data_IF_067935317484
#
_entry.id   IF_067935317484
#
_cell.length_a   1.000
_cell.length_b   1.000
_cell.length_c   1.000
_cell.angle_alpha   90.00
_cell.angle_beta   90.00
_cell.angle_gamma   90.00
#
_symmetry.space_group_name_H-M   'P 1'
#
loop_
_entity.id
_entity.type
_entity.pdbx_description
1 polymer ?
#
# COMPACT_ATOMS: atom_id res chain seq x y z
N UNK A 1 -28.83 -15.09 -31.45
CA UNK A 1 -28.43 -15.83 -29.60
C UNK A 1 -27.55 -15.25 -29.49
N UNK A 2 -27.01 -14.54 -29.47
CA UNK A 2 -25.01 -13.98 -28.48
C UNK A 2 -25.27 -13.51 -27.35
N UNK A 3 -25.26 -13.99 -26.12
CA UNK A 3 -25.61 -13.35 -25.26
C UNK A 3 -23.49 -12.87 -24.90
N UNK A 4 -23.99 -11.38 -25.22
CA UNK A 4 -22.97 -10.30 -24.69
C UNK A 4 -22.54 -11.06 -22.98
N UNK A 5 -21.66 -12.07 -22.35
CA UNK A 5 -21.07 -12.07 -21.34
C UNK A 5 -20.51 -10.68 -20.68
N UNK A 6 -21.02 -10.12 -19.96
CA UNK A 6 -20.35 -8.51 -18.80
C UNK A 6 -19.20 -9.31 -18.64
N UNK A 7 -18.57 -8.84 -19.36
CA UNK A 7 -16.55 -9.37 -18.94
C UNK A 7 -16.22 -8.60 -18.04
N UNK A 8 -16.81 -8.59 -16.70
CA UNK A 8 -16.41 -7.76 -14.99
C UNK A 8 -14.80 -7.28 -15.78
N UNK A 9 -14.73 -5.94 -15.67
CA UNK A 9 -13.53 -5.34 -16.35
C UNK A 9 -12.17 -5.64 -15.05
N UNK A 10 -12.06 -6.19 -14.87
CA UNK A 10 -10.52 -7.09 -14.51
C UNK A 10 -9.57 -5.88 -14.19
N UNK A 11 -9.61 -4.95 -15.52
CA UNK A 11 -8.27 -3.74 -15.61
C UNK A 11 -8.62 -2.99 -15.09
N UNK A 12 -10.07 -2.50 -14.47
CA UNK A 12 -10.48 -0.97 -13.88
C UNK A 12 -9.85 -0.94 -12.16
N UNK A 13 -9.29 -2.26 -11.61
CA UNK A 13 -8.81 -2.12 -10.50
C UNK A 13 -7.61 -1.51 -10.35
N UNK A 14 -6.99 -1.37 -11.40
CA UNK A 14 -5.48 -0.64 -11.47
C UNK A 14 -5.08 0.35 -12.11
N UNK A 15 -6.67 1.12 -12.13
CA UNK A 15 -6.34 1.86 -13.10
C UNK A 15 -5.51 3.65 -12.34
N UNK A 16 -4.94 4.64 -12.70
CA UNK A 16 -4.19 5.13 -12.21
C UNK A 16 -2.64 4.84 -11.62
N UNK A 17 -2.51 3.55 -12.17
CA UNK A 17 -0.89 2.93 -11.80
C UNK A 17 0.76 4.15 -12.13
N UNK A 18 1.11 4.58 -11.94
CA UNK A 18 2.11 5.32 -12.48
C UNK A 18 3.16 4.36 -13.33
N UNK A 19 3.39 4.80 -14.69
CA UNK A 19 4.20 4.40 -15.88
C UNK A 19 5.13 3.55 -14.98
N UNK A 20 5.95 2.27 -15.45
CA UNK A 20 7.22 1.90 -14.74
C UNK A 20 8.36 3.00 -15.36
N UNK A 21 9.08 2.77 -14.09
CA UNK A 21 10.71 3.35 -14.17
C UNK A 21 11.33 3.06 -15.23
N UNK A 22 12.17 4.37 -15.93
CA UNK A 22 13.38 3.93 -17.34
C UNK A 22 14.17 2.95 -16.72
N UNK A 23 14.33 1.60 -17.68
CA UNK A 23 15.58 0.57 -16.90
C UNK A 23 15.28 -0.27 -15.94
N UNK A 24 14.10 0.17 -15.27
CA UNK A 24 13.19 -0.54 -13.94
C UNK A 24 13.55 -0.29 -12.61
N UNK A 25 14.70 1.21 -12.77
CA UNK A 25 15.31 1.72 -11.80
C UNK A 25 14.58 2.78 -11.45
N UNK A 26 14.04 2.58 -9.50
CA UNK A 26 12.79 3.11 -8.66
C UNK A 26 13.82 4.51 -8.53
N UNK A 27 13.27 5.94 -8.71
CA UNK A 27 14.31 7.26 -8.28
C UNK A 27 12.92 7.70 -7.33
N UNK A 28 13.10 8.96 -6.80
CA UNK A 28 12.42 9.39 -5.44
C UNK A 28 10.82 9.69 -6.25
N UNK A 29 10.81 10.31 -7.25
CA UNK A 29 10.13 11.14 -7.86
C UNK A 29 8.94 9.64 -8.44
N UNK A 30 9.39 8.77 -8.86
CA UNK A 30 8.40 6.88 -9.40
C UNK A 30 8.04 6.83 -8.06
N UNK A 31 8.80 6.57 -6.92
CA UNK A 31 8.53 6.32 -5.68
C UNK A 31 7.18 6.93 -4.97
N UNK A 32 7.41 8.62 -4.94
CA UNK A 32 6.27 9.27 -4.48
C UNK A 32 5.35 8.01 -5.36
N UNK A 33 4.68 8.80 -6.32
CA UNK A 33 3.84 8.51 -6.92
C UNK A 33 3.37 6.91 -6.69
N UNK A 34 4.33 6.39 -6.89
CA UNK A 34 3.79 4.28 -6.59
C UNK A 34 3.15 4.50 -5.19
N UNK A 35 4.07 4.92 -4.35
CA UNK A 35 3.30 5.14 -3.09
C UNK A 35 2.09 5.35 -2.71
N UNK A 36 1.51 6.82 -3.49
CA UNK A 36 0.26 7.36 -3.25
C UNK A 36 -0.50 6.69 -4.01
N UNK A 37 -0.39 6.28 -5.06
CA UNK A 37 -1.32 4.87 -5.62
C UNK A 37 -1.10 3.84 -4.55
N UNK A 38 -0.43 3.52 -4.37
CA UNK A 38 -0.21 1.85 -3.78
C UNK A 38 -1.37 1.93 -2.51
N UNK A 39 -1.12 3.42 -1.84
CA UNK A 39 -2.18 3.54 -0.60
C UNK A 39 -3.72 3.89 -1.04
N UNK A 40 -4.04 3.90 -2.06
CA UNK A 40 -5.01 3.69 -2.24
C UNK A 40 -6.09 2.20 -2.76
N UNK A 41 -5.12 1.25 -2.72
CA UNK A 41 -5.25 -0.05 -3.01
C UNK A 41 -5.11 -1.50 -1.97
N UNK A 42 -5.69 -2.44 -2.22
CA UNK A 42 -5.80 -3.36 -1.31
C UNK A 42 -4.56 -4.17 -1.42
N UNK A 43 -4.14 -5.02 -0.25
CA UNK A 43 -2.61 -5.86 -0.46
C UNK A 43 -2.63 -6.88 -1.34
N UNK A 44 -3.64 -6.97 -1.85
CA UNK A 44 -3.65 -8.08 -3.22
C UNK A 44 -4.51 -7.36 -4.55
N UNK A 45 -4.75 -6.12 -4.26
CA UNK A 45 -4.88 -5.79 -5.73
C UNK A 45 -4.04 -5.89 -6.90
N UNK A 46 -4.71 -6.00 -8.27
CA UNK A 46 -3.42 -5.78 -9.25
C UNK A 46 -2.17 -6.76 -9.22
N UNK A 47 -2.64 -7.71 -8.84
CA UNK A 47 -2.03 -9.34 -8.88
C UNK A 47 -0.54 -9.29 -8.92
N UNK A 48 0.30 -9.56 -10.01
CA UNK A 48 1.61 -9.34 -9.90
C UNK A 48 2.63 -7.87 -9.73
N UNK A 49 1.60 -6.84 -10.64
CA UNK A 49 2.07 -5.67 -10.79
C UNK A 49 1.91 -4.70 -9.54
N UNK A 50 1.16 -5.67 -8.46
CA UNK A 50 1.35 -4.68 -7.03
C UNK A 50 2.61 -5.25 -6.24
N UNK A 51 2.71 -6.38 -6.62
CA UNK A 51 4.33 -7.09 -5.73
C UNK A 51 5.60 -6.60 -6.37
N UNK A 52 5.60 -6.42 -7.98
CA UNK A 52 6.81 -5.79 -8.26
C UNK A 52 6.50 -4.23 -7.72
N UNK A 53 5.72 -3.55 -7.61
CA UNK A 53 5.73 -2.31 -7.27
C UNK A 53 5.92 -2.33 -6.21
N UNK A 54 5.60 -2.91 -4.87
CA UNK A 54 5.89 -2.76 -3.61
C UNK A 54 7.21 -3.21 -3.48
N UNK A 55 7.66 -4.25 -4.45
CA UNK A 55 9.82 -4.50 -4.22
C UNK A 55 10.23 -3.29 -4.79
N UNK A 56 9.74 -2.84 -5.62
CA UNK A 56 10.46 -1.58 -6.33
C UNK A 56 10.71 -0.55 -5.19
N UNK A 57 9.29 -0.01 -4.71
CA UNK A 57 9.33 0.92 -3.72
C UNK A 57 10.09 0.71 -2.54
N UNK A 58 9.73 -0.63 -1.66
CA UNK A 58 10.64 -1.10 -0.54
C UNK A 58 11.95 -1.02 -0.56
N UNK A 59 12.50 -1.66 -1.91
CA UNK A 59 13.70 -1.57 -2.03
C UNK A 59 14.35 -0.27 -2.25
N UNK A 60 13.77 1.35 -2.89
CA UNK A 60 14.42 2.16 -2.65
C UNK A 60 14.19 2.78 -1.08
N UNK A 61 13.32 2.69 -0.65
CA UNK A 61 13.08 2.99 1.01
C UNK A 61 13.93 2.76 1.72
N UNK A 62 14.67 0.96 1.58
CA UNK A 62 15.55 0.48 2.05
C UNK A 62 16.84 1.08 1.96
N UNK A 63 17.74 1.61 1.06
CA UNK A 63 18.51 2.00 0.27
C UNK A 63 18.57 3.52 0.84
N UNK A 64 17.12 4.09 0.80
CA UNK A 64 17.80 5.73 1.42
C UNK A 64 18.43 5.99 2.72
N UNK A 65 18.89 7.26 2.53
CA UNK A 65 19.49 8.01 3.99
C UNK A 65 18.97 9.01 4.59
N UNK A 66 17.83 9.53 3.95
CA UNK A 66 16.68 11.12 4.42
C UNK A 66 15.45 9.51 4.84
N UNK A 67 15.25 8.62 4.66
CA UNK A 67 13.54 8.26 4.80
C UNK A 67 14.44 7.26 6.20
N UNK A 68 13.77 6.94 7.09
CA UNK A 68 14.03 5.97 8.34
C UNK A 68 12.79 5.68 8.85
N UNK A 69 11.62 4.35 8.81
CA UNK A 69 10.54 4.02 8.73
C UNK A 69 11.19 2.90 10.21
N UNK A 70 10.71 3.46 11.23
CA UNK A 70 10.74 2.71 12.82
C UNK A 70 8.98 2.42 12.75
N UNK A 71 9.13 1.10 12.83
CA UNK A 71 7.82 0.67 13.55
C UNK A 71 7.72 0.04 14.39
N UNK A 72 7.18 -0.12 15.63
CA UNK A 72 6.86 -0.63 17.35
C UNK A 72 5.39 -1.28 17.09
N UNK A 73 5.27 -2.61 16.96
CA UNK A 73 4.35 -3.34 16.16
C UNK A 73 3.26 -3.34 17.73
N UNK A 74 4.04 -2.69 19.17
CA UNK A 74 2.80 -2.55 20.12
C UNK A 74 2.60 -1.13 19.89
N UNK A 75 2.71 -0.30 18.83
CA UNK A 75 1.27 0.79 18.72
C UNK A 75 0.40 0.89 18.08
N UNK A 76 0.17 -0.40 16.53
CA UNK A 76 -0.06 -1.11 15.37
C UNK A 76 -0.60 -2.26 16.02
N UNK A 77 -1.67 -2.54 17.14
CA UNK A 77 -2.38 -3.66 17.12
C UNK A 77 -2.93 -4.40 16.03
N UNK A 78 -3.37 -3.89 14.94
CA UNK A 78 -4.09 -4.67 13.48
C UNK A 78 -2.81 -5.47 13.74
N UNK A 79 -1.51 -5.27 13.74
CA UNK A 79 -0.15 -6.64 12.69
C UNK A 79 -0.05 -7.48 13.85
N UNK A 80 -0.76 -7.84 14.83
CA UNK A 80 -0.63 -9.00 15.40
C UNK A 80 -1.76 -9.80 14.91
N UNK A 81 -2.23 -9.47 14.12
CA UNK A 81 -3.64 -10.04 13.36
C UNK A 81 -3.74 -10.44 12.01
N UNK A 82 -2.90 -9.01 11.36
CA UNK A 82 -2.91 -9.30 10.05
C UNK A 82 -1.34 -8.81 9.99
N UNK A 83 -0.23 -9.32 10.03
CA UNK A 83 1.05 -9.21 10.02
C UNK A 83 1.31 -8.77 8.38
N UNK A 84 0.53 -9.17 7.45
CA UNK A 84 0.51 -8.78 6.00
C UNK A 84 0.42 -7.02 5.37
N UNK A 85 -0.01 -6.28 6.88
CA UNK A 85 -0.17 -4.95 6.59
C UNK A 85 0.96 -4.44 7.24
N UNK A 86 2.44 -4.94 7.23
CA UNK A 86 3.37 -4.28 7.71
C UNK A 86 3.79 -3.51 6.38
N UNK A 87 3.64 -4.43 5.27
CA UNK A 87 4.34 -3.28 4.39
C UNK A 87 3.72 -2.29 3.82
N UNK A 88 2.29 -2.58 3.35
CA UNK A 88 1.68 -0.77 3.26
C UNK A 88 1.64 0.10 4.69
N UNK A 89 1.75 -0.46 5.74
CA UNK A 89 2.31 0.71 7.09
C UNK A 89 3.39 1.20 6.81
N UNK A 90 4.84 0.66 6.64
CA UNK A 90 6.13 0.71 6.17
C UNK A 90 5.49 1.88 4.93
N UNK A 91 5.19 1.53 3.87
CA UNK A 91 5.45 2.63 2.30
C UNK A 91 4.56 3.82 3.00
N UNK A 92 3.42 3.94 4.11
CA UNK A 92 3.02 5.40 4.17
C UNK A 92 3.35 5.68 5.31
N UNK A 93 4.00 5.51 6.21
CA UNK A 93 5.32 6.04 6.63
C UNK A 93 6.01 7.04 5.89
N UNK A 94 6.72 6.24 4.63
CA UNK A 94 7.22 6.50 3.92
C UNK A 94 7.02 7.37 3.15
N UNK A 95 6.23 7.40 2.49
CA UNK A 95 5.19 8.23 1.85
C UNK A 95 4.58 9.72 2.64
N UNK A 96 4.65 9.40 3.76
CA UNK A 96 4.27 11.01 4.71
C UNK A 96 5.78 11.54 5.35
N UNK A 97 6.88 11.10 5.09
CA UNK A 97 8.16 11.50 5.55
C UNK A 97 8.64 11.98 3.97
N UNK A 98 8.08 11.67 2.83
CA UNK A 98 8.54 12.26 1.46
C UNK A 98 7.69 13.20 1.11
N UNK A 99 6.17 13.41 1.70
CA UNK A 99 6.02 14.78 1.66
C UNK A 99 6.29 15.87 3.02
N UNK A 100 7.21 15.25 3.63
CA UNK A 100 7.46 16.18 4.82
C UNK A 100 5.66 16.06 6.10
N UNK A 101 5.36 15.50 6.04
CA UNK A 101 3.70 15.21 7.02
C UNK A 101 4.74 14.75 7.79
N UNK A 102 4.11 15.24 9.40
CA UNK A 102 3.66 14.32 10.53
C UNK A 102 3.17 13.26 10.51
N UNK A 103 3.57 12.16 11.11
CA UNK A 103 2.79 11.01 11.19
C UNK A 103 1.96 11.22 12.52
N UNK A 104 0.57 11.40 11.68
CA UNK A 104 -0.76 11.28 12.87
C UNK A 104 -1.24 10.00 13.20
N UNK A 105 -1.28 9.27 14.31
CA UNK A 105 -1.91 7.76 14.28
C UNK A 105 -3.42 7.38 14.34
N UNK A 106 -4.08 8.53 14.11
CA UNK A 106 -5.18 8.47 13.76
C UNK A 106 -5.37 8.23 12.24
N UNK A 107 -4.71 9.06 11.16
CA UNK A 107 -4.93 9.32 9.90
C UNK A 107 -4.27 8.14 9.59
N UNK A 108 -3.03 7.32 9.72
CA UNK A 108 -2.59 6.31 9.89
C UNK A 108 -3.33 4.72 10.17
N UNK A 109 -4.42 4.61 11.22
CA UNK A 109 -5.27 3.98 11.29
C UNK A 109 -6.57 4.19 9.86
N UNK A 110 -6.76 5.34 10.27
CA UNK A 110 -7.86 5.55 8.83
C UNK A 110 -7.70 4.86 7.41
N UNK A 111 -6.14 5.07 7.25
CA UNK A 111 -5.70 4.58 5.51
C UNK A 111 -5.46 3.12 5.74
N UNK A 112 -4.85 2.38 6.87
CA UNK A 112 -4.72 1.32 7.17
C UNK A 112 -6.00 0.43 7.06
N UNK A 113 -6.73 0.94 7.95
CA UNK A 113 -8.35 0.38 7.74
C UNK A 113 -9.05 -0.05 6.72
N UNK A 114 -8.41 1.69 5.62
CA UNK A 114 -9.35 1.38 4.54
C UNK A 114 -8.33 0.47 3.45
N UNK A 115 -7.32 0.36 3.73
CA UNK A 115 -6.53 -0.82 2.97
C UNK A 115 -7.07 -2.70 3.35
N UNK A 116 -6.98 -2.69 4.42
CA UNK A 116 -7.41 -3.85 5.06
C UNK A 116 -8.65 -4.31 4.71
N UNK A 117 -9.70 -3.03 4.81
CA UNK A 117 -11.43 -3.40 4.51
C UNK A 117 -11.29 -3.98 2.89
N UNK A 118 -10.56 -3.20 1.86
CA UNK A 118 -9.86 -3.50 0.07
C UNK A 118 -9.04 -4.99 0.07
N UNK A 119 -8.68 -5.14 0.98
CA UNK A 119 -7.84 -6.50 1.16
C UNK A 119 -8.37 -8.13 1.20
N UNK A 120 -8.49 -8.78 0.26
CA UNK A 120 -9.37 -10.51 0.58
C UNK A 120 -9.02 -10.87 1.13
N UNK A 121 -7.40 -11.36 1.17
CA UNK A 121 -6.79 -12.15 2.13
C UNK A 121 -6.95 -11.38 3.96
N UNK A 122 -7.26 -10.24 4.10
CA UNK A 122 -7.04 -9.89 5.05
C UNK A 122 -8.92 -10.09 6.00
N UNK A 123 -8.74 -10.62 7.14
CA UNK A 123 -10.27 -11.22 7.88
C UNK A 123 -10.50 -9.74 8.32
N UNK A 124 -10.97 -8.63 7.93
CA UNK A 124 -11.21 -7.23 8.11
C UNK A 124 -12.38 -7.20 9.02
N UNK A 125 -13.27 -8.18 9.56
CA UNK A 125 -14.28 -8.03 10.44
C UNK A 125 -13.61 -8.02 11.82
N UNK A 126 -13.04 -9.31 12.12
CA UNK A 126 -12.01 -9.23 13.39
C UNK A 126 -11.24 -8.26 13.56
N UNK A 127 -10.43 -7.72 12.15
CA UNK A 127 -9.25 -6.70 12.56
C UNK A 127 -10.17 -5.63 12.97
N UNK A 128 -11.50 -4.81 12.16
CA UNK A 128 -11.72 -3.68 12.53
C UNK A 128 -11.67 -2.62 13.68
N UNK A 129 -12.09 -3.55 14.89
CA UNK A 129 -11.73 -3.00 16.27
C UNK A 129 -10.14 -2.79 16.43
N UNK A 130 -9.14 -3.35 15.72
CA UNK A 130 -7.68 -2.88 16.39
C UNK A 130 -7.05 -1.79 15.40
N UNK A 131 -8.47 -1.00 15.06
CA UNK A 131 -7.33 0.29 14.23
C UNK A 131 -8.28 1.72 15.66
N UNK A 132 -7.30 2.31 16.34
CA UNK A 132 -8.00 2.73 17.45
C UNK A 132 -7.11 3.62 17.51
#
# INVERSE_FOLDING_TARGET
>A
MLNAVLSTCWFCACWGMPDWPADGIADAEWVEQALEWRLTKGIDACGQEMLALDALSLEWVSKSLEINVEIRSEEWPFLAFSPELTAPLIQLHAWSMMQGLEIDKKKVNRVMKRIARRTKSVPFRELKGQFS
#
